data_IF_144711816957
#
_entry.id   IF_144711816957
#
_cell.length_a   1.000
_cell.length_b   1.000
_cell.length_c   1.000
_cell.angle_alpha   90.00
_cell.angle_beta   90.00
_cell.angle_gamma   90.00
#
_symmetry.space_group_name_H-M   'P 1'
#
loop_
_entity.id
_entity.type
_entity.pdbx_description
1 polymer ?
#
# COMPACT_ATOMS: atom_id res chain seq x y z
N UNK A 1 -11.36 25.64 8.18
CA UNK A 1 -12.16 24.44 8.42
C UNK A 1 -12.80 23.93 6.92
N UNK A 2 -12.83 24.73 6.25
CA UNK A 2 -13.99 24.81 4.75
C UNK A 2 -13.41 24.07 3.32
N UNK A 3 -11.43 23.81 3.73
CA UNK A 3 -10.79 23.74 2.63
C UNK A 3 -10.52 22.21 2.78
N UNK A 4 -10.07 21.55 4.05
CA UNK A 4 -10.55 20.21 4.37
C UNK A 4 -11.65 19.48 4.03
N UNK A 5 -13.15 20.21 4.32
CA UNK A 5 -14.31 19.59 3.83
C UNK A 5 -14.89 19.22 2.76
N UNK A 6 -14.14 20.51 1.76
CA UNK A 6 -14.21 20.59 0.65
C UNK A 6 -12.98 19.62 -0.07
N UNK A 7 -11.92 19.20 0.44
CA UNK A 7 -10.95 18.50 0.12
C UNK A 7 -11.54 17.22 0.17
N UNK A 8 -12.00 16.47 1.31
CA UNK A 8 -12.55 15.60 1.60
C UNK A 8 -13.91 14.82 0.71
N UNK A 9 -14.54 15.75 0.18
CA UNK A 9 -16.01 15.74 -0.58
C UNK A 9 -14.90 15.71 -2.25
N UNK A 10 -13.82 15.86 -2.59
CA UNK A 10 -13.63 15.39 -3.65
C UNK A 10 -12.42 14.79 -3.72
N UNK A 11 -12.09 13.71 -2.86
CA UNK A 11 -11.66 12.72 -3.04
C UNK A 11 -12.42 11.96 -2.82
N UNK A 12 -13.82 11.88 -1.87
CA UNK A 12 -14.84 10.89 -1.75
C UNK A 12 -15.32 10.89 -3.17
N UNK A 13 -15.39 12.24 -3.50
CA UNK A 13 -16.29 11.78 -5.29
C UNK A 13 -15.36 11.34 -6.16
N UNK A 14 -13.70 11.23 -6.06
CA UNK A 14 -12.83 10.08 -6.86
C UNK A 14 -13.16 8.39 -6.70
N UNK A 15 -12.76 8.60 -5.17
CA UNK A 15 -13.11 6.96 -4.41
C UNK A 15 -14.27 6.41 -5.00
N UNK A 16 -15.32 6.89 -5.20
CA UNK A 16 -16.74 6.73 -6.06
C UNK A 16 -16.71 6.40 -7.62
N UNK A 17 -16.26 7.54 -8.42
CA UNK A 17 -15.73 7.33 -10.01
C UNK A 17 -14.75 5.94 -10.15
N UNK A 18 -13.80 5.88 -9.07
CA UNK A 18 -12.89 4.84 -9.48
C UNK A 18 -12.49 3.85 -8.67
N UNK A 19 -13.65 3.38 -8.07
CA UNK A 19 -13.42 2.38 -6.75
C UNK A 19 -12.20 1.41 -6.79
N UNK A 20 -11.76 0.85 -8.14
CA UNK A 20 -10.42 0.12 -8.10
C UNK A 20 -9.01 0.58 -8.03
N UNK A 21 -9.28 1.52 -8.92
CA UNK A 21 -8.10 2.55 -8.54
C UNK A 21 -8.10 3.24 -7.26
N UNK A 22 -8.60 3.35 -6.36
CA UNK A 22 -9.18 4.28 -4.61
C UNK A 22 -8.40 2.63 -3.70
N UNK A 23 -8.85 1.55 -4.59
CA UNK A 23 -8.61 0.36 -3.22
C UNK A 23 -7.09 0.16 -3.73
N UNK A 24 -6.67 0.04 -4.85
CA UNK A 24 -4.54 -0.39 -5.50
C UNK A 24 -3.98 0.99 -4.81
N UNK A 25 -4.58 2.25 -4.37
CA UNK A 25 -3.77 3.52 -3.81
C UNK A 25 -3.68 3.08 -2.56
N UNK A 26 -4.93 3.43 -1.82
CA UNK A 26 -5.12 3.04 -0.45
C UNK A 26 -4.98 1.73 0.27
N UNK A 27 -4.89 1.00 -0.08
CA UNK A 27 -4.20 -0.58 -0.22
C UNK A 27 -2.32 -0.93 -0.03
N UNK A 28 -2.18 0.23 -1.10
CA UNK A 28 -0.71 0.22 -1.25
C UNK A 28 -0.18 0.86 -0.19
N UNK A 29 -0.51 2.35 0.15
CA UNK A 29 -0.40 2.60 1.34
C UNK A 29 -0.52 2.38 2.29
N UNK A 30 -1.73 2.19 2.70
CA UNK A 30 -1.75 1.20 4.04
C UNK A 30 -0.67 -0.06 4.30
N UNK A 31 0.04 -1.08 3.13
CA UNK A 31 0.86 -1.60 3.25
C UNK A 31 2.22 -1.21 3.36
N UNK A 32 2.64 -0.20 2.73
CA UNK A 32 3.88 0.45 3.20
C UNK A 32 3.75 1.08 4.56
N UNK A 33 2.46 1.53 5.34
CA UNK A 33 2.30 1.85 6.93
C UNK A 33 2.80 0.34 7.54
N UNK A 34 2.07 -0.76 7.23
CA UNK A 34 2.31 -1.81 8.07
C UNK A 34 3.96 -1.99 7.81
N UNK A 35 4.73 -2.32 6.64
CA UNK A 35 6.18 -2.50 6.11
C UNK A 35 6.77 -1.88 7.06
N UNK A 36 6.58 -0.59 7.10
CA UNK A 36 7.56 0.36 8.13
C UNK A 36 7.37 0.33 9.46
N UNK A 37 6.15 0.25 9.84
CA UNK A 37 5.97 -0.51 11.41
C UNK A 37 6.31 -1.49 11.55
N UNK A 38 6.43 -3.10 10.86
CA UNK A 38 6.64 -3.72 10.83
C UNK A 38 8.62 -3.77 10.96
N UNK A 39 9.17 -2.95 10.15
CA UNK A 39 10.34 -3.13 10.21
C UNK A 39 10.95 -2.42 11.36
N UNK A 40 10.34 -1.61 11.94
CA UNK A 40 10.78 -0.37 13.35
C UNK A 40 10.65 -1.73 13.93
N UNK A 41 9.67 -2.49 14.17
CA UNK A 41 9.28 -4.07 15.59
C UNK A 41 10.46 -4.32 15.25
N UNK A 42 10.77 -4.69 13.84
CA UNK A 42 12.36 -6.00 13.45
C UNK A 42 13.29 -5.45 14.12
N UNK A 43 13.73 -3.79 14.07
CA UNK A 43 14.86 -3.00 14.42
C UNK A 43 14.75 -3.31 15.99
N UNK A 44 13.52 -3.11 16.50
CA UNK A 44 13.72 -2.91 18.26
C UNK A 44 14.15 -4.36 18.73
N UNK A 45 13.49 -5.18 18.13
CA UNK A 45 13.72 -6.74 18.17
C UNK A 45 14.97 -7.52 18.27
N UNK A 46 16.10 -6.77 18.28
CA UNK A 46 17.07 -7.69 18.10
C UNK A 46 17.50 -7.59 16.66
N UNK A 47 18.58 -8.73 16.63
CA UNK A 47 19.55 -8.65 15.35
C UNK A 47 18.63 -9.66 14.33
N UNK A 48 18.87 -10.35 12.94
CA UNK A 48 18.06 -10.76 12.38
C UNK A 48 17.63 -12.37 12.44
N UNK A 49 18.82 -13.07 13.06
CA UNK A 49 18.90 -14.27 13.45
C UNK A 49 17.29 -14.55 14.49
N UNK A 50 17.28 -13.85 15.57
CA UNK A 50 16.38 -13.89 16.14
C UNK A 50 14.74 -14.04 15.96
N UNK A 51 13.95 -12.66 14.89
CA UNK A 51 13.03 -12.94 14.09
C UNK A 51 12.89 -12.83 12.93
N UNK A 52 13.65 -14.35 11.97
CA UNK A 52 14.04 -14.16 10.84
C UNK A 52 12.41 -14.36 10.12
N UNK A 53 11.61 -14.89 10.51
CA UNK A 53 10.16 -15.37 9.75
C UNK A 53 9.47 -13.88 9.73
N UNK A 54 9.82 -12.82 10.68
CA UNK A 54 9.26 -11.02 10.53
C UNK A 54 10.21 -10.80 9.35
N UNK A 55 11.44 -10.82 9.69
CA UNK A 55 12.06 -10.29 8.24
C UNK A 55 11.79 -11.16 6.67
N UNK A 56 11.56 -12.59 6.86
CA UNK A 56 11.27 -12.57 5.78
C UNK A 56 9.70 -12.36 5.35
N UNK A 57 8.60 -12.34 6.27
CA UNK A 57 7.41 -11.38 5.79
C UNK A 57 7.67 -9.84 5.22
N UNK A 58 8.42 -9.31 5.89
CA UNK A 58 8.76 -7.88 5.73
C UNK A 58 9.46 -8.00 4.06
N UNK A 59 10.29 -8.90 3.64
CA UNK A 59 10.44 -8.96 2.40
C UNK A 59 10.09 -9.41 1.34
N UNK A 60 9.13 -10.23 1.93
CA UNK A 60 8.03 -10.66 0.99
C UNK A 60 6.60 -9.37 0.65
N UNK A 61 6.37 -9.36 1.35
CA UNK A 61 5.46 -8.11 1.66
C UNK A 61 5.87 -7.10 0.49
N UNK A 62 6.76 -6.50 1.01
CA UNK A 62 8.06 -5.17 0.08
C UNK A 62 7.63 -6.16 -1.55
N UNK A 63 8.56 -7.30 -1.47
CA UNK A 63 8.28 -7.74 -3.01
C UNK A 63 6.76 -7.85 -3.77
N UNK A 64 6.32 -8.23 -2.99
CA UNK A 64 4.73 -8.38 -3.36
C UNK A 64 3.96 -7.15 -3.65
N UNK A 65 4.39 -5.87 -3.17
CA UNK A 65 4.27 -4.65 -3.40
C UNK A 65 4.61 -4.07 -4.85
N UNK A 66 6.10 -4.55 -4.57
CA UNK A 66 7.11 -4.10 -5.88
C UNK A 66 5.94 -5.21 -7.44
N UNK A 67 5.33 -6.08 -7.32
CA UNK A 67 4.79 -6.75 -8.23
C UNK A 67 3.66 -6.33 -8.63
N UNK A 68 2.67 -5.43 -7.38
CA UNK A 68 1.53 -5.08 -7.46
C UNK A 68 1.92 -3.81 -8.64
N UNK A 69 2.67 -3.14 -8.44
CA UNK A 69 2.71 -1.94 -8.71
C UNK A 69 3.68 -1.95 -10.51
N UNK A 70 4.48 -3.24 -10.34
CA UNK A 70 5.34 -3.25 -11.75
C UNK A 70 4.77 -3.44 -12.73
N UNK A 71 3.65 -5.26 -12.26
CA UNK A 71 2.81 -6.05 -13.34
C UNK A 71 1.16 -6.00 -12.86
N UNK A 72 0.72 -5.59 -12.09
CA UNK A 72 -0.94 -5.63 -11.88
C UNK A 72 -1.22 -3.90 -11.94
N UNK A 73 -0.95 -3.03 -11.50
CA UNK A 73 -1.19 -2.13 -12.04
C UNK A 73 -0.82 -1.62 -13.44
N UNK A 74 0.35 -1.70 -14.25
CA UNK A 74 0.01 -1.47 -15.59
C UNK A 74 -1.00 -2.75 -16.10
N UNK A 75 -1.05 -4.22 -15.97
CA UNK A 75 -2.59 -4.83 -16.58
C UNK A 75 -3.57 -4.18 -15.92
N UNK A 76 -4.07 -3.95 -15.52
CA UNK A 76 -5.53 -3.18 -14.61
C UNK A 76 -5.03 -1.83 -15.77
N UNK A 77 -4.52 -0.92 -16.06
CA UNK A 77 -4.91 0.37 -16.50
C UNK A 77 -4.99 -0.17 -18.61
N UNK A 78 -4.17 -1.27 -18.91
CA UNK A 78 -4.57 -1.42 -19.72
C UNK A 78 -5.55 -2.32 -20.20
N UNK A 79 -6.44 -2.92 -19.25
CA UNK A 79 -7.48 -4.08 -19.62
C UNK A 79 -8.55 -3.61 -18.74
N UNK A 80 -8.62 -2.52 -18.09
CA UNK A 80 -9.57 -2.19 -17.16
C UNK A 80 -10.17 -0.60 -17.99
N UNK A 81 -9.56 -0.45 -18.65
CA UNK A 81 -9.79 0.85 -19.59
C UNK A 81 -11.28 0.27 -20.46
N UNK A 82 -12.45 0.31 -20.11
CA UNK A 82 -13.55 -0.71 -20.70
C UNK A 82 -15.01 -0.11 -19.84
#
# INVERSE_FOLDING_TARGET
>A
MGSLTAGLATLWADVRAHPVAAVLELGSVAGCVLLFVATLVAMVGGPPTANESLWLAIIGGGAGLVLLWTFVVPLYNRFGAH
#
